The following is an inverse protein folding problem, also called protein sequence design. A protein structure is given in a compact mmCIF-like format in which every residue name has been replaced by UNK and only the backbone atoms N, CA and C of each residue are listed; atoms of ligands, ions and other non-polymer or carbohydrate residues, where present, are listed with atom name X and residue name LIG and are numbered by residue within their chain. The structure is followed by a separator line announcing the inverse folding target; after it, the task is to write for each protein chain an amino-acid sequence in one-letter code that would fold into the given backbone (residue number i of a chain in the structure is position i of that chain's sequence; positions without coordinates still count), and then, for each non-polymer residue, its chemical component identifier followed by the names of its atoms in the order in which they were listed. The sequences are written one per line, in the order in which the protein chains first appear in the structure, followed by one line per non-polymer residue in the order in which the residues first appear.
data_IF_556447455551
#
_entry.id   IF_556447455551
#
_cell.length_a   1.000
_cell.length_b   1.000
_cell.length_c   1.000
_cell.angle_alpha   90.00
_cell.angle_beta   90.00
_cell.angle_gamma   90.00
#
_symmetry.space_group_name_H-M   'P 1'
#
loop_
_entity.id
_entity.type
_entity.pdbx_description
1 polymer ?
#
# COMPACT_ATOMS: atom_id res chain seq x y z
N UNK A 1 -4.13 2.94 29.24
CA UNK A 1 -2.84 2.75 28.08
C UNK A 1 -2.07 3.32 28.55
N UNK A 2 -0.73 2.75 29.06
CA UNK A 2 0.67 3.46 28.62
C UNK A 2 1.15 2.68 27.75
N UNK A 3 1.18 3.31 26.94
CA UNK A 3 2.13 2.89 25.48
C UNK A 3 2.75 4.66 25.48
N UNK A 4 4.64 4.07 25.00
CA UNK A 4 4.99 5.21 24.11
C UNK A 4 4.43 5.87 22.97
N UNK A 5 4.17 6.95 22.85
CA UNK A 5 4.29 7.59 21.72
C UNK A 5 5.33 7.53 20.51
N UNK A 6 5.34 7.20 19.35
CA UNK A 6 6.35 6.96 18.74
C UNK A 6 6.18 8.14 17.75
N UNK A 7 7.28 8.84 17.02
CA UNK A 7 7.17 9.44 15.39
C UNK A 7 7.54 8.83 14.98
N UNK A 8 7.81 8.96 13.58
CA UNK A 8 8.53 8.11 12.68
C UNK A 8 8.59 9.08 11.24
N UNK A 9 9.56 9.43 10.99
CA UNK A 9 9.58 10.37 9.63
C UNK A 9 10.28 9.39 8.72
N UNK A 10 9.13 9.22 7.80
CA UNK A 10 9.37 8.56 6.08
C UNK A 10 10.46 9.72 5.09
N UNK A 11 11.81 9.35 4.90
CA UNK A 11 12.68 9.97 4.06
C UNK A 11 11.94 9.96 2.28
N UNK A 12 11.58 10.97 1.62
CA UNK A 12 11.47 10.93 0.44
C UNK A 12 12.72 10.44 -0.64
N UNK A 13 13.76 11.35 0.13
CA UNK A 13 15.44 11.23 -0.72
C UNK A 13 15.48 9.98 -1.03
N UNK A 14 16.54 9.56 -1.93
CA UNK A 14 17.12 8.34 -1.94
C UNK A 14 18.77 8.37 -1.00
N UNK A 15 18.75 7.55 -0.66
CA UNK A 15 20.18 7.44 0.18
C UNK A 15 21.10 7.70 0.09
N UNK A 16 21.24 7.83 -0.99
CA UNK A 16 22.33 8.16 -1.53
C UNK A 16 21.75 9.69 -2.25
N UNK A 17 22.69 10.62 -1.70
CA UNK A 17 22.39 11.94 -1.84
C UNK A 17 22.62 12.71 -3.31
N UNK A 18 23.83 12.02 -4.45
CA UNK A 18 23.87 12.07 -6.16
C UNK A 18 21.84 11.98 -6.29
N UNK A 19 21.33 10.58 -6.11
CA UNK A 19 20.14 10.07 -6.86
C UNK A 19 19.41 11.22 -6.82
N UNK A 20 18.70 11.29 -7.50
CA UNK A 20 17.13 12.23 -7.89
C UNK A 20 16.14 10.74 -7.62
N UNK A 21 15.08 11.07 -6.34
CA UNK A 21 13.67 10.53 -6.69
C UNK A 21 12.57 11.20 -6.75
N UNK A 22 12.78 11.17 -8.04
CA UNK A 22 11.69 11.45 -8.98
C UNK A 22 10.62 11.02 -9.94
N UNK A 23 10.40 9.64 -9.23
CA UNK A 23 9.61 8.90 -10.24
C UNK A 23 8.45 9.06 -9.33
N UNK A 24 7.64 9.63 -9.89
CA UNK A 24 6.08 9.67 -9.12
C UNK A 24 5.28 8.55 -8.34
N UNK A 25 5.43 7.48 -9.35
CA UNK A 25 4.57 6.44 -8.71
C UNK A 25 5.46 5.70 -8.28
N UNK A 26 6.85 5.46 -7.81
CA UNK A 26 7.45 4.96 -6.44
C UNK A 26 6.87 5.66 -5.89
N UNK A 27 7.10 7.08 -5.78
CA UNK A 27 7.22 7.79 -4.43
C UNK A 27 5.10 7.79 -3.71
N UNK A 28 4.39 7.57 -4.50
CA UNK A 28 3.02 7.46 -4.70
C UNK A 28 3.00 6.13 -3.85
N UNK A 29 3.42 4.59 -4.04
CA UNK A 29 3.72 3.49 -3.39
C UNK A 29 4.44 3.72 -2.11
N UNK A 30 5.22 4.03 -2.37
CA UNK A 30 6.40 4.26 -0.68
C UNK A 30 5.50 4.89 0.20
N UNK A 31 4.47 6.16 -0.06
CA UNK A 31 3.65 6.86 0.82
C UNK A 31 2.39 6.09 1.14
N UNK A 32 2.04 5.19 0.03
CA UNK A 32 0.96 4.05 0.40
C UNK A 32 1.45 3.13 1.26
N UNK A 33 2.98 2.49 0.59
CA UNK A 33 3.43 1.54 1.72
C UNK A 33 3.32 2.06 3.51
N UNK A 34 3.96 3.00 3.67
CA UNK A 34 4.10 4.10 5.08
C UNK A 34 2.64 4.01 5.53
N UNK A 35 1.94 4.50 5.36
CA UNK A 35 0.55 5.41 5.49
C UNK A 35 -0.28 3.73 5.80
N UNK A 36 -0.17 2.80 5.22
CA UNK A 36 -0.93 1.32 5.34
C UNK A 36 -0.35 1.18 6.44
N UNK A 37 1.01 0.65 6.29
CA UNK A 37 1.85 0.06 7.65
C UNK A 37 1.32 0.94 9.46
N UNK A 38 1.38 2.36 8.95
CA UNK A 38 1.17 3.12 10.15
C UNK A 38 -0.69 3.05 10.74
N UNK A 39 -1.33 2.96 9.53
CA UNK A 39 -2.78 2.95 10.08
C UNK A 39 -3.11 1.92 10.78
N UNK A 40 -2.39 0.75 10.87
CA UNK A 40 -2.43 -0.61 11.42
C UNK A 40 -2.18 -0.71 12.77
N UNK A 41 -1.35 0.45 13.19
CA UNK A 41 -0.68 0.69 14.94
C UNK A 41 -1.08 1.99 15.56
N UNK A 42 -1.39 1.00 16.88
CA UNK A 42 -1.50 2.47 17.85
C UNK A 42 -0.17 2.72 18.38
N UNK A 43 -0.20 4.52 18.87
CA UNK A 43 0.86 5.22 19.00
C UNK A 43 1.95 5.42 18.04
N UNK A 44 1.62 5.07 17.06
CA UNK A 44 3.02 5.55 15.95
C UNK A 44 2.07 7.07 15.21
N UNK A 45 3.04 7.91 14.77
CA UNK A 45 2.72 8.90 14.05
C UNK A 45 3.40 9.17 13.05
N UNK A 46 3.39 9.03 11.60
CA UNK A 46 3.84 9.54 10.28
C UNK A 46 4.28 10.46 9.72
N UNK A 47 5.12 10.92 10.11
CA UNK A 47 5.30 12.25 9.08
C UNK A 47 6.03 12.23 7.74
N UNK A 48 5.56 12.42 6.76
CA UNK A 48 6.06 12.13 5.57
C UNK A 48 7.08 13.46 4.63
N UNK A 49 8.30 13.33 4.97
CA UNK A 49 9.22 14.46 4.42
C UNK A 49 9.69 14.16 2.45
N UNK A 50 9.11 14.70 1.62
CA UNK A 50 8.69 16.62 2.09
C UNK A 50 7.25 16.07 1.26
N UNK A 51 6.61 17.56 1.83
CA UNK A 51 5.01 18.34 1.16
C UNK A 51 4.97 18.21 -0.41
N UNK A 52 6.18 19.30 -0.51
CA UNK A 52 6.41 19.92 -1.51
C UNK A 52 7.83 19.86 -2.32
N UNK A 53 7.95 19.55 -3.99
CA UNK A 53 9.10 18.99 -4.22
C UNK A 53 10.08 19.72 -3.97
N UNK A 54 11.22 19.06 -3.78
CA UNK A 54 12.86 19.64 -3.84
C UNK A 54 13.36 19.72 -4.53
N UNK A 55 13.84 20.51 -5.70
CA UNK A 55 14.08 20.68 -6.90
C UNK A 55 15.57 21.30 -6.90
N UNK A 56 15.85 21.70 -5.92
CA UNK A 56 17.31 22.27 -5.72
C UNK A 56 18.11 21.43 -4.90
N UNK A 57 19.56 21.52 -5.46
CA UNK A 57 20.34 20.50 -4.47
C UNK A 57 20.63 19.43 -3.98
N UNK A 58 21.00 18.94 -3.03
CA UNK A 58 21.42 17.47 -2.71
C UNK A 58 19.89 17.17 -2.48
N UNK A 59 19.96 15.55 -2.69
CA UNK A 59 18.66 15.03 -2.49
C UNK A 59 17.29 15.64 -2.94
N UNK A 60 17.20 15.87 -4.19
CA UNK A 60 16.46 16.42 -5.54
C UNK A 60 14.78 15.15 -5.41
N UNK A 61 13.91 15.72 -4.92
CA UNK A 61 13.04 15.01 -4.81
C UNK A 61 11.65 15.37 -4.90
N UNK A 62 10.50 14.58 -5.76
CA UNK A 62 9.17 14.99 -5.65
C UNK A 62 8.31 14.66 -4.44
N UNK A 63 7.77 16.04 -3.92
CA UNK A 63 6.75 15.56 -2.82
C UNK A 63 5.16 14.98 -3.42
N UNK A 64 4.08 15.65 -2.33
CA UNK A 64 2.85 15.20 -2.98
C UNK A 64 2.39 16.25 -3.98
N UNK A 65 3.15 17.46 -3.96
CA UNK A 65 2.57 18.25 -4.76
C UNK A 65 4.02 19.37 -5.45
N UNK A 66 3.84 19.80 -6.56
CA UNK A 66 4.86 19.92 -7.20
C UNK A 66 4.63 21.75 -6.61
N UNK A 67 5.95 22.40 -7.07
CA UNK A 67 6.41 23.98 -6.89
C UNK A 67 5.12 24.82 -7.25
N UNK A 68 4.19 24.83 -8.15
CA UNK A 68 3.03 25.29 -8.40
C UNK A 68 2.07 24.86 -7.83
N UNK A 69 2.35 23.97 -6.61
CA UNK A 69 1.08 23.44 -5.91
C UNK A 69 0.49 22.86 -6.67
N UNK A 70 0.20 22.35 -7.91
CA UNK A 70 -0.65 21.26 -8.49
C UNK A 70 0.05 19.66 -8.01
N UNK A 71 -1.56 18.87 -7.60
CA UNK A 71 -1.01 17.79 -7.24
C UNK A 71 -0.33 16.49 -7.89
N UNK A 72 0.57 15.81 -7.30
CA UNK A 72 0.99 14.55 -7.76
C UNK A 72 0.71 13.46 -7.67
N UNK A 73 0.64 12.11 -8.68
CA UNK A 73 0.10 10.92 -7.61
C UNK A 73 0.15 10.82 -6.60
N UNK A 74 1.07 10.83 -5.77
CA UNK A 74 1.02 10.56 -4.05
C UNK A 74 -0.12 11.70 -3.65
N UNK A 75 -0.33 12.85 -3.60
CA UNK A 75 -1.41 13.10 -3.33
C UNK A 75 -2.71 12.47 -3.37
N UNK A 76 -3.16 11.95 -4.53
CA UNK A 76 -4.43 11.08 -4.32
C UNK A 76 -4.17 9.69 -3.69
N UNK A 77 -3.00 9.33 -3.66
CA UNK A 77 -2.86 8.06 -3.03
C UNK A 77 -2.95 8.54 -1.08
N UNK A 78 -2.55 9.73 -0.68
CA UNK A 78 -2.84 10.08 0.28
C UNK A 78 -4.17 10.28 0.76
N UNK A 79 -5.05 11.17 -0.61
CA UNK A 79 -6.22 11.17 0.03
C UNK A 79 -6.82 9.90 -0.22
N UNK A 80 -7.02 9.44 -1.26
CA UNK A 80 -7.84 8.22 -1.35
C UNK A 80 -7.69 6.82 -0.01
N UNK A 81 -6.40 6.83 0.24
CA UNK A 81 -6.07 5.82 1.56
C UNK A 81 -6.37 6.39 2.90
N UNK A 82 -6.59 7.76 3.10
CA UNK A 82 -7.19 8.39 4.07
C UNK A 82 -8.97 8.10 3.97
N UNK A 83 -9.67 8.41 3.31
CA UNK A 83 -10.70 8.27 3.00
C UNK A 83 -11.24 6.70 3.15
N UNK A 84 -10.28 5.93 2.75
CA UNK A 84 -10.72 4.26 2.79
C UNK A 84 -10.27 3.92 4.49
N UNK A 85 -8.95 4.37 5.42
CA UNK A 85 -8.61 4.25 6.17
C UNK A 85 -9.61 5.04 7.67
N UNK A 86 -10.10 5.83 7.40
CA UNK A 86 -10.65 6.71 8.09
C UNK A 86 -11.48 6.18 9.49
N UNK A 87 -12.05 4.86 8.81
CA UNK A 87 -13.56 4.42 9.64
C UNK A 87 -12.46 2.96 10.63
N UNK A 88 -11.34 3.15 10.37
CA UNK A 88 -10.32 1.36 10.96
C UNK A 88 -9.24 2.21 11.56
N UNK A 89 -8.92 3.57 12.18
CA UNK A 89 -7.87 4.49 12.41
C UNK A 89 -8.02 3.58 14.04
N UNK A 90 -6.32 3.49 14.21
CA UNK A 90 -6.33 3.69 15.74
C UNK A 90 -6.96 2.00 16.48
N UNK A 91 -7.05 0.99 15.38
CA UNK A 91 -7.26 -0.32 15.65
C UNK A 91 -5.81 -1.34 14.96
N UNK A 92 -5.54 -1.57 16.57
CA UNK A 92 -4.16 -2.41 16.04
C UNK A 92 -4.51 -3.61 15.89
N UNK A 93 -3.88 -4.16 14.90
CA UNK A 93 -4.14 -4.91 13.58
C UNK A 93 -2.77 -5.66 13.42
N UNK A 94 -3.17 -7.07 13.18
CA UNK A 94 -1.93 -7.62 12.54
C UNK A 94 -1.47 -7.56 11.24
N UNK A 95 -0.18 -7.02 11.13
CA UNK A 95 0.02 -6.83 9.17
C UNK A 95 1.56 -7.70 8.84
N UNK A 96 1.23 -8.30 7.67
CA UNK A 96 1.93 -8.84 7.52
C UNK A 96 2.59 -8.67 6.18
N UNK A 97 3.52 -9.18 5.48
CA UNK A 97 4.42 -8.28 4.42
C UNK A 97 4.85 -9.71 3.52
N UNK A 98 4.87 -9.80 2.31
CA UNK A 98 5.61 -10.49 1.70
C UNK A 98 6.04 -10.21 0.08
N UNK A 99 6.19 -10.93 -0.50
CA UNK A 99 6.79 -10.46 -1.95
C UNK A 99 5.63 -10.72 -3.31
N UNK A 100 5.85 -10.02 -4.30
CA UNK A 100 5.20 -10.76 -5.62
C UNK A 100 6.02 -10.57 -6.79
N UNK A 101 5.49 -11.98 -7.83
CA UNK A 101 6.56 -11.69 -9.18
C UNK A 101 6.96 -10.12 -9.38
N UNK A 102 6.08 -9.09 -9.32
CA UNK A 102 6.14 -7.79 -9.81
C UNK A 102 6.00 -7.34 -8.50
N UNK A 103 6.62 -7.13 -7.39
CA UNK A 103 6.37 -5.76 -6.07
C UNK A 103 6.40 -6.41 -5.19
N UNK A 104 5.75 -5.96 -4.38
CA UNK A 104 5.26 -6.13 -2.88
C UNK A 104 4.16 -6.19 -2.57
N UNK A 105 3.82 -7.10 -1.01
CA UNK A 105 2.73 -6.87 -0.94
C UNK A 105 2.60 -6.76 0.22
N UNK A 106 1.19 -5.52 1.47
CA UNK A 106 1.13 -5.92 2.65
C UNK A 106 -0.14 -6.09 3.06
N UNK A 107 -0.51 -6.93 4.07
CA UNK A 107 -1.77 -7.34 4.46
C UNK A 107 -2.43 -6.39 6.08
N UNK A 108 -3.49 -6.02 5.71
CA UNK A 108 -3.97 -5.75 7.44
C UNK A 108 -5.24 -7.03 7.70
N UNK A 109 -5.45 -7.72 8.52
CA UNK A 109 -6.43 -8.61 8.76
C UNK A 109 -7.07 -7.87 10.05
N UNK A 110 -8.62 -7.42 9.69
CA UNK A 110 -9.39 -7.20 11.07
C UNK A 110 -10.62 -7.69 11.15
N UNK A 111 -10.99 -8.42 11.86
CA UNK A 111 -11.88 -9.59 12.44
C UNK A 111 -12.08 -9.98 10.93
N UNK A 112 -13.63 -9.91 9.96
CA UNK A 112 -13.54 -11.10 8.83
C UNK A 112 -13.27 -9.86 7.63
N UNK A 113 -12.53 -9.05 7.82
CA UNK A 113 -11.86 -8.40 6.53
C UNK A 113 -11.19 -8.97 6.64
N UNK A 114 -9.75 -8.53 5.59
CA UNK A 114 -8.41 -8.66 4.90
C UNK A 114 -8.30 -7.30 4.10
N UNK A 115 -7.37 -6.75 3.88
CA UNK A 115 -7.24 -5.76 3.38
C UNK A 115 -5.72 -5.69 2.64
N UNK A 116 -5.62 -6.20 1.24
CA UNK A 116 -4.18 -6.29 0.89
C UNK A 116 -3.93 -4.97 -0.09
N UNK A 117 -2.71 -4.34 0.07
CA UNK A 117 -2.28 -3.49 -0.33
C UNK A 117 -0.69 -4.24 -1.42
N UNK A 118 -0.70 -4.05 -2.55
CA UNK A 118 -0.23 -4.32 -3.42
C UNK A 118 0.40 -3.00 -4.31
N UNK A 119 1.93 -3.28 -4.43
CA UNK A 119 2.61 -2.51 -4.35
C UNK A 119 3.81 -3.05 -5.42
N UNK A 120 2.83 -2.69 -7.36
CA UNK A 120 3.84 -3.00 -8.00
C UNK A 120 5.51 -2.68 -8.44
N UNK A 121 6.17 -3.48 -8.98
CA UNK A 121 7.54 -2.49 -8.90
C UNK A 121 7.75 -2.11 -10.71
N UNK A 122 6.86 -3.38 -11.34
CA UNK A 122 6.35 -3.15 -12.86
C UNK A 122 4.68 -3.35 -13.33
N UNK A 123 4.82 -2.93 -14.66
CA UNK A 123 3.13 -2.77 -15.14
C UNK A 123 3.14 -4.47 -15.39
N UNK A 124 1.97 -4.98 -14.64
CA UNK A 124 1.42 -6.48 -14.71
C UNK A 124 0.49 -6.60 -14.49
N UNK A 125 -0.21 -7.62 -15.49
CA UNK A 125 -1.82 -8.12 -15.15
C UNK A 125 -2.10 -8.67 -14.09
N UNK A 126 -1.13 -9.84 -13.80
CA UNK A 126 -1.45 -10.61 -12.87
C UNK A 126 -0.49 -10.83 -11.89
N UNK A 127 -0.68 -10.69 -10.77
CA UNK A 127 -0.14 -10.61 -9.45
C UNK A 127 0.38 -11.74 -8.77
N UNK A 128 1.35 -12.96 -8.38
CA UNK A 128 1.33 -13.93 -8.05
C UNK A 128 2.03 -13.20 -6.23
N UNK A 129 1.10 -13.53 -5.53
CA UNK A 129 1.35 -13.34 -4.13
C UNK A 129 2.44 -14.72 -3.22
N UNK A 130 3.84 -14.68 -2.95
CA UNK A 130 4.83 -15.65 -2.68
C UNK A 130 4.68 -15.61 -1.19
N UNK A 131 4.90 -16.92 -0.21
CA UNK A 131 5.18 -16.85 0.79
C UNK A 131 3.58 -17.31 1.25
N UNK A 132 4.01 -16.82 2.93
CA UNK A 132 2.51 -17.39 3.67
C UNK A 132 2.03 -16.26 3.48
N UNK A 133 0.91 -16.00 2.40
CA UNK A 133 -0.26 -14.99 2.56
C UNK A 133 -1.65 -15.61 3.51
N UNK A 134 -2.06 -14.63 4.40
CA UNK A 134 -3.05 -14.64 4.89
C UNK A 134 -4.43 -15.70 4.18
N UNK A 135 -5.02 -16.48 4.63
CA UNK A 135 -6.24 -17.10 3.91
C UNK A 135 -7.37 -16.16 3.35
N UNK A 136 -7.35 -16.18 2.40
CA UNK A 136 -8.95 -15.97 1.06
C UNK A 136 -9.42 -16.80 0.27
N UNK A 137 -10.40 -16.08 0.63
CA UNK A 137 -11.50 -16.99 -0.88
C UNK A 137 -11.41 -16.43 -2.13
N UNK A 138 -11.56 -17.62 -3.04
CA UNK A 138 -11.19 -17.80 -4.59
C UNK A 138 -12.83 -16.84 -4.89
N UNK A 139 -12.55 -16.29 -5.93
CA UNK A 139 -13.32 -15.66 -6.82
C UNK A 139 -13.42 -13.97 -7.35
N UNK A 140 -14.31 -13.43 -6.99
CA UNK A 140 -14.32 -12.18 -7.35
C UNK A 140 -14.28 -10.79 -6.21
N UNK A 141 -13.11 -9.85 -6.49
CA UNK A 141 -13.52 -9.12 -5.51
C UNK A 141 -12.69 -7.75 -5.74
N UNK A 142 -13.11 -6.74 -5.46
CA UNK A 142 -12.97 -5.31 -5.69
C UNK A 142 -11.62 -5.25 -5.16
N UNK A 143 -11.09 -4.10 -5.74
CA UNK A 143 -9.84 -3.32 -6.04
C UNK A 143 -10.04 -1.69 -5.76
N UNK A 144 -9.18 -1.24 -5.28
CA UNK A 144 -9.04 0.46 -5.27
C UNK A 144 -7.96 0.69 -5.75
N UNK A 145 -7.25 1.35 -7.76
CA UNK A 145 -6.26 1.80 -7.62
C UNK A 145 -6.01 3.17 -6.99
N UNK A 146 -5.33 3.23 -6.12
CA UNK A 146 -5.31 4.18 -5.18
C UNK A 146 -4.59 5.68 -5.81
N UNK A 147 -4.16 5.40 -7.21
CA UNK A 147 -3.39 6.89 -8.21
C UNK A 147 -5.14 7.43 -8.77
N UNK A 148 -5.26 6.41 -9.19
CA UNK A 148 -6.74 6.61 -9.92
C UNK A 148 -7.97 7.07 -9.45
N UNK A 149 -7.89 6.43 -8.19
CA UNK A 149 -9.18 6.56 -6.92
C UNK A 149 -10.13 5.65 -7.94
N UNK A 150 -9.82 4.64 -8.58
CA UNK A 150 -11.15 3.84 -9.43
C UNK A 150 -11.29 2.76 -8.89
N UNK A 151 -12.34 2.28 -8.70
CA UNK A 151 -12.54 0.57 -8.14
C UNK A 151 -12.25 -0.32 -9.43
N UNK A 152 -11.96 -1.50 -9.10
CA UNK A 152 -11.35 -2.47 -10.49
C UNK A 152 -12.24 -3.87 -9.70
N UNK A 153 -12.36 -4.95 -10.28
CA UNK A 153 -12.27 -6.25 -10.33
C UNK A 153 -11.18 -6.71 -10.37
N UNK A 154 -11.14 -7.53 -9.56
CA UNK A 154 -9.75 -8.32 -9.12
C UNK A 154 -10.34 -10.24 -8.82
N UNK A 155 -10.06 -10.43 -10.03
CA UNK A 155 -10.32 -12.39 -9.31
C UNK A 155 -8.87 -12.64 -8.58
N UNK A 156 -9.13 -13.45 -7.55
CA UNK A 156 -8.07 -13.67 -6.27
C UNK A 156 -8.40 -15.38 -6.37
N UNK A 157 -7.37 -16.30 -6.58
CA UNK A 157 -7.65 -17.76 -6.22
C UNK A 157 -6.04 -18.03 -5.41
N UNK A 158 -7.20 -18.45 -4.35
CA UNK A 158 -6.10 -19.38 -3.21
C UNK A 158 -5.09 -20.51 -3.79
N UNK A 159 -3.62 -19.98 -3.33
CA UNK A 159 -2.96 -21.48 -3.54
C UNK A 159 -2.68 -21.88 -2.16
N UNK A 160 -1.75 -23.52 -1.69
CA UNK A 160 -1.12 -23.67 -0.69
C UNK A 160 -0.35 -22.82 -0.14
N UNK A 161 0.44 -22.04 -0.62
CA UNK A 161 1.14 -21.48 0.25
C UNK A 161 1.38 -19.71 -0.48
N UNK A 162 0.64 -19.58 -0.99
CA UNK A 162 0.68 -17.96 -1.75
C UNK A 162 -0.98 -17.41 -2.36
N UNK A 163 -0.69 -17.34 -3.53
CA UNK A 163 -2.19 -17.36 -4.25
C UNK A 163 -2.26 -16.08 -5.55
N UNK A 164 -2.89 -16.43 -6.61
CA UNK A 164 -2.89 -15.26 -7.54
C UNK A 164 -3.79 -14.07 -7.78
N UNK A 165 -3.93 -12.81 -7.97
CA UNK A 165 -4.86 -11.92 -8.49
C UNK A 165 -4.54 -11.73 -9.51
N UNK A 166 -5.45 -11.96 -10.74
CA UNK A 166 -5.77 -11.04 -11.33
C UNK A 166 -6.39 -10.16 -11.56
N UNK A 167 -6.05 -8.97 -12.51
CA UNK A 167 -6.74 -7.52 -12.72
C UNK A 167 -6.99 -7.28 -14.19
N UNK A 168 -7.25 -8.51 -14.60
CA UNK A 168 -7.56 -8.08 -16.32
C UNK A 168 -6.64 -7.66 -17.42
N UNK A 169 -6.20 -6.47 -16.60
CA UNK A 169 -5.37 -5.85 -17.55
C UNK A 169 -4.03 -5.08 -16.70
N UNK A 170 -3.29 -4.59 -17.49
CA UNK A 170 -2.08 -4.33 -16.90
C UNK A 170 -2.36 -3.07 -15.45
N UNK A 171 -1.92 -2.83 -14.42
CA UNK A 171 -1.84 -2.18 -13.31
C UNK A 171 -0.57 -1.73 -13.10
N UNK A 172 -0.14 -0.40 -12.65
CA UNK A 172 1.38 -0.26 -12.32
C UNK A 172 1.01 0.77 -10.74
N UNK A 173 -0.13 1.55 -10.61
CA UNK A 173 -0.34 2.00 -9.66
C UNK A 173 -0.67 0.89 -8.42
N UNK A 174 -0.17 1.85 -7.02
CA UNK A 174 -0.64 1.30 -5.51
C UNK A 174 -2.09 0.94 -5.62
N UNK A 175 -2.77 -0.45 -5.39
CA UNK A 175 -3.85 -0.87 -5.45
C UNK A 175 -4.03 -1.59 -3.85
N UNK A 176 -5.18 -1.37 -3.27
CA UNK A 176 -5.77 -1.70 -1.92
C UNK A 176 -7.04 -2.81 -2.68
N UNK A 177 -6.55 -4.07 -2.30
CA UNK A 177 -7.49 -5.14 -2.19
C UNK A 177 -8.19 -5.62 -1.08
N UNK A 178 -9.62 -5.65 -1.33
CA UNK A 178 -10.59 -6.36 -0.26
C UNK A 178 -10.51 -7.47 -0.24
N UNK A 179 -9.98 -8.64 0.63
CA UNK A 179 -10.00 -10.03 0.27
C UNK A 179 -11.06 -10.82 1.54
N UNK A 180 -12.25 -11.34 1.22
CA UNK A 180 -12.77 -12.09 2.23
C UNK A 180 -11.91 -12.93 2.66
N UNK A 181 -11.63 -13.79 3.97
CA UNK A 181 -11.21 -14.38 5.14
C UNK A 181 -11.64 -16.17 3.94
N UNK A 182 -10.78 -16.39 3.64
CA UNK A 182 -11.00 -18.36 3.75
C UNK A 182 -11.60 -18.58 4.74
N UNK A 183 -12.25 -19.64 4.94
CA UNK A 183 -13.12 -20.45 6.15
C UNK A 183 -11.66 -21.43 6.31
N UNK A 184 -11.83 -21.18 7.77
CA UNK A 184 -10.88 -21.96 8.53
C UNK A 184 -11.73 -23.06 8.60
N UNK A 185 -11.08 -24.51 7.71
CA UNK A 185 -11.44 -25.60 8.22
C UNK A 185 -11.21 -26.22 9.76
N UNK A 186 -12.70 -25.96 10.37
CA UNK A 186 -12.23 -26.40 11.48
C UNK A 186 -11.46 -27.87 11.69
N UNK A 187 -10.26 -27.83 12.61
CA UNK A 187 -9.75 -28.89 12.50
C UNK A 187 -10.69 -30.02 13.69
N UNK A 188 -9.85 -30.72 13.21
CA UNK A 188 -11.02 -32.00 14.27
C UNK A 188 -10.33 -32.14 15.51
#
# INVERSE_FOLDING_TARGET
MMGVQGSITMCMADQNPARHRSDDLDNARHIAEGMFTAAGRDGIELFIDTFMDLDRGHGVRNGVIDRWCNPRPAMSVVRNLCAIMAPVRGRSCRVDRGMLNAGRWISRGQGDEMLLLILPNSPSREFVLEGPVPEFRDGCHEAVDLVAGTVRPVEARPGKEGGVLDFGSSVSGALLVWLSPGRQANAP
#
